data_IF_973902966835
#
_entry.id   IF_973902966835
#
_cell.length_a   1.000
_cell.length_b   1.000
_cell.length_c   1.000
_cell.angle_alpha   90.00
_cell.angle_beta   90.00
_cell.angle_gamma   90.00
#
_symmetry.space_group_name_H-M   'P 1'
#
loop_
_entity.id
_entity.type
_entity.pdbx_description
1 polymer ?
#
# COMPACT_ATOMS: atom_id res chain seq x y z
N UNK A 1 29.95 4.34 7.31
CA UNK A 1 30.55 4.46 5.33
C UNK A 1 30.76 6.06 5.92
N UNK A 2 32.29 6.79 4.87
CA UNK A 2 32.55 8.08 5.09
C UNK A 2 31.99 8.80 3.55
N UNK A 3 31.49 9.16 2.80
CA UNK A 3 31.21 9.95 1.70
C UNK A 3 32.84 10.67 1.61
N UNK A 4 33.65 10.51 0.72
CA UNK A 4 35.22 10.91 0.85
C UNK A 4 34.64 12.17 -0.15
N UNK A 5 33.49 12.63 -0.54
CA UNK A 5 32.85 14.23 -0.84
C UNK A 5 31.78 14.90 -0.39
N UNK A 6 31.52 14.06 0.81
CA UNK A 6 30.91 14.96 2.03
C UNK A 6 31.83 16.32 2.75
N UNK A 7 31.43 17.41 2.86
CA UNK A 7 31.80 18.38 3.97
C UNK A 7 31.30 17.81 5.50
N UNK A 8 31.61 18.34 6.15
CA UNK A 8 31.71 18.57 7.87
C UNK A 8 29.63 18.05 8.19
N UNK A 9 29.04 19.15 7.84
CA UNK A 9 27.74 19.37 7.71
C UNK A 9 26.69 18.48 6.98
N UNK A 10 26.93 17.83 6.28
CA UNK A 10 26.62 16.86 5.26
C UNK A 10 26.59 15.51 6.31
N UNK A 11 28.06 15.45 7.04
CA UNK A 11 28.49 14.07 7.89
C UNK A 11 27.56 14.17 8.91
N UNK A 12 27.85 15.59 9.93
CA UNK A 12 26.56 15.56 10.79
C UNK A 12 25.04 15.24 9.95
N UNK A 13 24.61 15.79 9.60
CA UNK A 13 23.37 15.44 9.26
C UNK A 13 22.93 13.54 8.61
N UNK A 14 24.65 12.71 8.50
CA UNK A 14 24.12 11.51 8.35
C UNK A 14 24.47 11.15 10.06
N UNK A 15 25.18 11.76 10.78
CA UNK A 15 25.00 11.15 11.95
C UNK A 15 23.85 10.89 12.87
N UNK A 16 23.40 12.49 12.50
CA UNK A 16 22.31 12.40 12.98
C UNK A 16 20.87 11.54 12.66
N UNK A 17 20.64 11.40 11.15
CA UNK A 17 19.94 9.79 10.95
C UNK A 17 20.64 8.60 11.75
N UNK A 18 21.60 8.64 12.03
CA UNK A 18 22.06 7.35 12.75
C UNK A 18 21.41 7.30 14.20
N UNK A 19 21.76 8.97 14.44
CA UNK A 19 21.16 8.51 15.94
C UNK A 19 19.82 8.10 15.82
N UNK A 20 18.83 9.06 14.77
CA UNK A 20 17.39 9.07 15.06
C UNK A 20 17.16 7.71 14.78
N UNK A 21 17.37 7.09 13.60
CA UNK A 21 16.94 5.33 13.26
C UNK A 21 17.24 4.79 14.43
N UNK A 22 18.48 4.43 15.16
CA UNK A 22 19.21 3.93 16.77
C UNK A 22 18.01 4.37 17.82
N UNK A 23 17.76 5.93 17.60
CA UNK A 23 16.93 6.11 19.11
C UNK A 23 15.49 5.28 18.57
N UNK A 24 15.06 5.22 17.38
CA UNK A 24 13.41 4.65 16.94
C UNK A 24 13.42 3.70 16.99
N UNK A 25 14.89 2.38 17.37
CA UNK A 25 14.53 0.97 17.15
C UNK A 25 14.19 0.86 18.53
N UNK A 26 13.08 -0.97 18.76
CA UNK A 26 12.73 -1.02 19.63
C UNK A 26 13.22 -2.78 19.83
N UNK A 27 13.55 -3.08 20.58
CA UNK A 27 13.57 -4.60 21.22
C UNK A 27 11.64 -5.21 20.98
N UNK A 28 11.83 -6.26 20.40
CA UNK A 28 10.73 -6.87 20.57
C UNK A 28 10.13 -7.40 21.88
N UNK A 29 8.77 -6.68 21.75
CA UNK A 29 7.62 -7.02 22.86
C UNK A 29 6.33 -7.03 22.79
N UNK A 30 5.54 -7.49 23.68
CA UNK A 30 4.11 -8.06 23.67
C UNK A 30 4.13 -9.22 22.23
N UNK A 31 3.09 -8.64 21.35
CA UNK A 31 2.51 -9.18 20.47
C UNK A 31 4.32 -9.29 19.11
N UNK A 32 4.83 -8.74 18.92
CA UNK A 32 6.05 -8.34 18.13
C UNK A 32 7.25 -9.57 18.25
N UNK A 33 7.46 -10.27 17.60
CA UNK A 33 8.95 -11.37 17.65
C UNK A 33 10.02 -10.81 16.97
N UNK A 34 9.83 -9.75 16.60
CA UNK A 34 11.49 -9.37 16.01
C UNK A 34 11.52 -8.28 16.74
N UNK A 35 13.02 -7.26 17.01
CA UNK A 35 12.49 -6.14 17.19
C UNK A 35 12.52 -5.60 15.41
N UNK A 36 11.80 -3.82 16.01
CA UNK A 36 11.70 -3.06 15.02
C UNK A 36 12.06 -1.82 15.09
N UNK A 37 11.21 -1.00 14.56
CA UNK A 37 11.95 0.65 14.14
C UNK A 37 10.59 1.78 14.07
N UNK A 38 10.20 2.16 14.88
CA UNK A 38 9.01 3.01 14.66
C UNK A 38 9.62 4.42 13.86
N UNK A 39 8.13 4.93 13.48
CA UNK A 39 8.33 6.25 12.43
C UNK A 39 9.39 7.56 13.44
N UNK A 40 8.56 7.22 14.62
CA UNK A 40 9.28 8.37 15.92
C UNK A 40 8.71 7.66 16.85
N UNK A 41 10.34 7.70 17.96
CA UNK A 41 10.05 7.49 19.63
C UNK A 41 9.46 8.38 20.21
N UNK A 42 9.31 9.72 19.78
CA UNK A 42 8.32 10.90 20.50
C UNK A 42 7.21 11.13 20.37
N UNK A 43 6.91 10.86 19.00
CA UNK A 43 6.06 11.51 18.42
C UNK A 43 4.36 10.51 19.08
N UNK A 44 3.05 11.13 19.40
CA UNK A 44 2.31 11.11 19.79
C UNK A 44 1.47 9.35 19.59
N UNK A 45 1.61 9.30 17.90
CA UNK A 45 0.93 8.07 17.51
C UNK A 45 1.94 6.99 16.62
N UNK A 46 3.59 7.33 17.16
CA UNK A 46 4.10 6.51 16.20
C UNK A 46 5.29 5.92 17.41
N UNK A 47 5.00 6.05 18.69
CA UNK A 47 6.07 5.77 19.88
C UNK A 47 5.43 4.24 20.71
N UNK A 48 5.84 4.02 21.16
CA UNK A 48 5.86 2.09 21.86
C UNK A 48 6.95 1.76 20.46
N UNK A 49 6.30 -0.07 20.47
CA UNK A 49 6.78 -0.51 18.94
C UNK A 49 6.19 -0.58 18.01
N UNK A 50 5.10 0.52 17.48
CA UNK A 50 4.12 0.69 16.26
C UNK A 50 4.52 0.69 15.07
N UNK A 51 4.86 -0.25 14.33
CA UNK A 51 5.36 -0.39 12.79
C UNK A 51 5.04 -0.89 11.76
N UNK A 52 5.04 -0.20 10.75
CA UNK A 52 4.81 -0.09 9.04
C UNK A 52 5.61 -0.41 8.14
N UNK A 53 4.71 -0.91 7.11
CA UNK A 53 5.75 -1.56 6.06
C UNK A 53 6.44 -0.33 5.59
N UNK A 54 5.37 0.37 4.75
CA UNK A 54 6.57 1.16 3.75
C UNK A 54 7.59 2.13 4.89
N UNK A 55 7.21 2.48 5.88
CA UNK A 55 8.30 2.58 7.17
C UNK A 55 10.05 2.15 7.63
N UNK A 56 9.20 0.84 7.72
CA UNK A 56 10.15 -0.33 7.24
C UNK A 56 11.23 -0.50 6.20
N UNK A 57 10.73 -0.79 4.86
CA UNK A 57 11.05 -0.84 3.72
C UNK A 57 12.37 0.51 3.87
N UNK A 58 11.59 2.09 4.27
CA UNK A 58 12.87 3.15 4.06
C UNK A 58 13.80 2.86 4.84
N UNK A 59 13.96 2.77 6.29
CA UNK A 59 14.43 2.38 7.28
C UNK A 59 15.39 1.47 7.31
N UNK A 60 15.10 0.14 6.76
CA UNK A 60 15.88 -0.75 6.55
C UNK A 60 16.96 -1.08 5.16
N UNK A 61 16.43 0.15 4.28
CA UNK A 61 17.52 0.32 3.56
C UNK A 61 18.32 1.56 3.42
N UNK A 62 18.36 2.21 4.74
CA UNK A 62 19.11 3.14 5.36
C UNK A 62 19.96 2.42 6.16
N UNK A 63 19.43 1.47 7.25
CA UNK A 63 20.24 1.21 8.50
C UNK A 63 20.80 -0.09 7.81
N UNK A 64 20.50 -0.75 6.90
CA UNK A 64 21.80 -2.06 6.83
C UNK A 64 23.13 -2.00 6.69
N UNK A 65 23.17 0.03 6.43
CA UNK A 65 24.73 0.73 6.06
C UNK A 65 25.99 0.73 7.16
N UNK A 66 24.96 0.91 8.59
CA UNK A 66 25.69 0.84 9.45
C UNK A 66 24.99 0.35 11.29
N UNK A 67 23.37 -0.83 10.47
CA UNK A 67 23.15 -1.22 11.66
C UNK A 67 22.11 -2.57 11.00
N UNK A 68 22.91 -3.56 10.31
CA UNK A 68 21.93 -4.22 9.25
C UNK A 68 21.21 -5.62 9.97
N UNK A 69 21.84 -5.57 11.41
CA UNK A 69 20.88 -6.92 12.12
C UNK A 69 19.09 -6.32 12.54
N UNK A 70 19.66 -4.70 13.15
CA UNK A 70 18.27 -3.99 13.19
C UNK A 70 17.17 -4.16 11.73
N UNK A 71 18.04 -3.72 10.62
CA UNK A 71 17.32 -3.35 8.96
C UNK A 71 16.74 -5.16 9.26
N UNK A 72 17.02 -6.14 9.43
CA UNK A 72 17.25 -7.53 8.77
C UNK A 72 15.79 -7.70 10.16
N UNK A 73 15.69 -7.77 11.35
CA UNK A 73 14.91 -7.73 12.25
C UNK A 73 13.88 -6.64 11.86
N UNK A 74 13.63 -5.69 11.52
CA UNK A 74 12.66 -4.87 11.13
C UNK A 74 11.86 -5.24 10.35
N UNK A 75 12.18 -5.59 9.12
CA UNK A 75 11.70 -6.48 8.11
C UNK A 75 11.21 -7.95 8.41
N UNK A 76 11.36 -8.48 9.49
CA UNK A 76 11.59 -9.69 9.83
C UNK A 76 10.07 -9.35 10.52
N UNK A 77 10.21 -8.43 11.41
CA UNK A 77 8.90 -7.85 11.93
C UNK A 77 7.59 -7.82 11.54
N UNK A 78 7.72 -6.82 10.35
CA UNK A 78 6.56 -7.13 9.12
C UNK A 78 6.33 -8.61 8.98
N UNK A 79 6.80 -9.25 8.55
CA UNK A 79 6.59 -10.47 7.79
C UNK A 79 6.39 -11.60 8.78
N UNK A 80 6.21 -11.54 10.31
CA UNK A 80 6.01 -11.65 11.36
C UNK A 80 4.46 -12.63 11.01
N UNK A 81 4.53 -11.51 11.06
CA UNK A 81 2.11 -11.19 10.71
C UNK A 81 1.93 -11.30 9.71
N UNK A 82 2.62 -11.72 8.21
CA UNK A 82 2.20 -12.28 6.80
C UNK A 82 0.83 -13.26 6.86
N UNK A 83 0.15 -12.54 6.57
CA UNK A 83 -1.25 -13.87 6.75
C UNK A 83 -0.88 -15.37 5.89
N UNK A 84 -1.68 -16.28 6.13
CA UNK A 84 -1.01 -17.38 6.29
C UNK A 84 -2.61 -18.20 5.92
N UNK A 85 -2.62 -18.81 4.62
CA UNK A 85 -3.97 -19.58 4.28
C UNK A 85 -5.01 -20.02 5.38
N UNK A 86 -4.58 -20.58 6.44
CA UNK A 86 -5.15 -21.00 7.68
C UNK A 86 -5.57 -19.82 8.76
N UNK A 87 -5.29 -18.67 8.33
CA UNK A 87 -5.67 -17.45 9.39
C UNK A 87 -6.85 -17.37 9.72
N UNK A 88 -7.34 -17.23 11.03
CA UNK A 88 -8.37 -17.59 11.73
C UNK A 88 -9.19 -16.13 11.80
N UNK A 89 -8.74 -15.22 11.01
CA UNK A 89 -9.75 -13.83 10.89
C UNK A 89 -9.81 -13.77 9.37
N UNK A 90 -8.74 -13.60 8.33
CA UNK A 90 -9.24 -13.25 6.65
C UNK A 90 -7.59 -14.24 5.93
N UNK A 91 -8.46 -15.92 6.33
CA UNK A 91 -8.24 -16.76 5.32
C UNK A 91 -7.95 -16.13 3.57
N UNK A 92 -8.84 -15.13 3.57
CA UNK A 92 -8.88 -14.62 1.71
C UNK A 92 -7.48 -13.99 1.79
N UNK A 93 -6.67 -13.10 2.61
CA UNK A 93 -6.11 -12.26 2.72
C UNK A 93 -4.91 -13.14 2.70
N UNK A 94 -4.19 -14.32 2.18
CA UNK A 94 -3.30 -15.01 1.95
C UNK A 94 -1.93 -14.38 1.24
N UNK A 95 -0.86 -14.09 1.88
CA UNK A 95 0.36 -13.24 1.60
C UNK A 95 0.03 -11.63 1.77
N UNK A 96 -0.83 -10.90 2.47
CA UNK A 96 -1.30 -9.83 2.92
C UNK A 96 -0.39 -9.56 3.95
N UNK A 97 0.04 -8.69 3.99
CA UNK A 97 0.92 -7.54 5.29
C UNK A 97 0.33 -6.60 6.43
N UNK A 98 -0.23 -6.63 7.35
CA UNK A 98 -0.96 -5.59 8.49
C UNK A 98 -0.21 -4.31 7.93
N UNK A 99 -0.82 -3.30 7.70
CA UNK A 99 -0.82 -1.53 8.21
C UNK A 99 -0.01 -1.17 9.36
N UNK A 100 -0.21 -1.36 10.35
CA UNK A 100 0.03 -2.14 11.81
C UNK A 100 0.07 -2.99 12.53
N UNK A 101 1.23 -2.66 13.00
CA UNK A 101 1.94 -4.23 13.90
C UNK A 101 1.96 -3.31 15.10
N UNK A 102 1.90 -3.81 16.30
CA UNK A 102 1.86 -3.29 17.61
C UNK A 102 2.04 -3.88 18.72
N UNK A 103 2.63 -3.38 20.07
CA UNK A 103 2.61 -4.36 21.69
C UNK A 103 1.35 -5.43 21.48
N UNK A 104 0.33 -4.63 21.50
CA UNK A 104 -1.06 -4.91 21.36
C UNK A 104 -1.66 -5.58 20.60
N UNK A 105 -2.25 -6.87 20.29
CA UNK A 105 -3.07 -7.48 19.02
C UNK A 105 -4.74 -6.74 19.31
N UNK A 106 -5.38 -6.63 17.98
CA UNK A 106 -6.57 -6.73 18.22
C UNK A 106 -7.73 -7.15 18.96
N UNK A 107 -8.95 -6.62 19.05
CA UNK A 107 -9.60 -7.48 19.77
C UNK A 107 -10.00 -8.70 18.89
N UNK A 108 -10.01 -8.96 17.53
CA UNK A 108 -10.55 -9.51 16.65
C UNK A 108 -8.82 -10.90 16.61
N UNK A 109 -8.00 -11.07 16.85
CA UNK A 109 -6.62 -11.55 17.48
C UNK A 109 -6.49 -11.76 19.08
N UNK A 110 -7.70 -11.85 19.49
CA UNK A 110 -8.00 -11.97 21.07
C UNK A 110 -7.20 -11.20 22.19
N UNK A 111 -6.19 -9.65 21.47
CA UNK A 111 -6.08 -8.51 21.92
C UNK A 111 -6.78 -7.37 22.91
N UNK A 112 -6.09 -6.42 23.27
CA UNK A 112 -7.20 -5.08 23.34
C UNK A 112 -6.94 -3.77 22.88
N UNK A 113 -5.60 -4.33 21.80
CA UNK A 113 -5.06 -2.56 21.02
C UNK A 113 -5.97 -2.04 20.06
N UNK A 114 -5.53 -0.78 20.31
CA UNK A 114 -6.59 0.37 19.32
C UNK A 114 -5.74 0.57 18.12
N UNK A 115 -4.72 0.26 17.99
CA UNK A 115 -3.72 0.47 17.10
C UNK A 115 -3.39 -0.60 16.04
N UNK A 116 -3.60 -1.51 16.11
CA UNK A 116 -3.29 -3.04 15.21
C UNK A 116 -4.29 -2.57 14.19
N UNK A 117 -4.21 -2.36 12.91
CA UNK A 117 -4.02 -2.28 12.18
C UNK A 117 -4.19 -3.27 10.68
N UNK A 118 -5.36 -3.86 10.17
CA UNK A 118 -5.38 -4.87 8.78
C UNK A 118 -6.61 -4.19 8.10
N UNK A 119 -6.84 -3.06 7.87
CA UNK A 119 -7.88 -2.39 7.19
C UNK A 119 -7.41 -2.21 6.30
N UNK A 120 -6.07 -2.22 5.47
CA UNK A 120 -5.49 -2.16 4.41
C UNK A 120 -3.62 -2.72 4.87
N UNK A 121 -3.14 -1.89 3.82
CA UNK A 121 -1.59 -2.39 3.88
C UNK A 121 -0.75 -1.18 3.72
N UNK A 122 0.36 -1.15 2.91
CA UNK A 122 1.08 0.01 2.73
C UNK A 122 2.15 0.10 1.30
N UNK A 123 2.11 0.70 0.38
CA UNK A 123 3.02 0.12 -0.81
C UNK A 123 4.13 -0.75 -0.45
N UNK A 124 4.16 -1.61 -1.58
CA UNK A 124 5.65 -2.61 -1.18
C UNK A 124 6.62 -1.99 -2.13
N UNK A 125 7.34 -1.53 -1.42
CA UNK A 125 9.20 -1.49 -1.34
C UNK A 125 9.50 -2.68 -0.80
N UNK A 126 8.88 -3.83 -0.33
CA UNK A 126 9.65 -5.08 0.25
C UNK A 126 10.83 -5.45 -0.38
N UNK A 127 10.69 -6.28 -1.78
CA UNK A 127 11.36 -6.60 -2.24
C UNK A 127 13.28 -5.64 -2.63
N UNK A 128 12.96 -4.36 -2.50
CA UNK A 128 14.06 -3.21 -2.62
C UNK A 128 14.66 -3.47 -1.61
N UNK A 129 14.11 -3.25 -0.31
CA UNK A 129 14.25 -3.45 0.84
C UNK A 129 15.55 -4.57 0.84
N UNK A 130 14.64 -5.64 1.00
CA UNK A 130 15.62 -6.99 0.80
C UNK A 130 16.40 -7.26 0.24
N UNK A 131 16.23 -6.74 -1.24
CA UNK A 131 17.77 -6.42 -2.10
C UNK A 131 18.63 -5.82 -1.85
N UNK A 132 18.07 -4.65 -0.93
CA UNK A 132 19.81 -3.57 -0.49
C UNK A 132 20.50 -4.46 0.81
N UNK A 133 19.37 -5.19 1.93
CA UNK A 133 20.30 -5.70 2.36
C UNK A 133 20.82 -6.76 2.49
N UNK A 134 20.86 -7.55 0.95
CA UNK A 134 21.80 -8.75 0.22
C UNK A 134 22.67 -8.03 -0.23
N UNK A 135 22.79 -6.83 -1.02
CA UNK A 135 23.66 -6.04 -1.84
C UNK A 135 24.77 -5.58 -0.79
N UNK A 136 24.46 -5.20 0.44
CA UNK A 136 25.26 -4.82 1.39
C UNK A 136 25.86 -6.05 2.14
N UNK A 137 25.15 -6.70 2.47
CA UNK A 137 26.13 -7.98 3.47
C UNK A 137 26.76 -9.39 2.99
N UNK A 138 25.92 -9.48 1.55
CA UNK A 138 26.51 -10.62 0.58
C UNK A 138 25.64 -11.90 1.22
N UNK A 139 24.53 -11.92 2.24
CA UNK A 139 24.11 -12.78 3.23
C UNK A 139 23.16 -13.81 1.88
N UNK A 140 23.05 -14.27 1.82
CA UNK A 140 22.70 -15.54 0.61
C UNK A 140 21.38 -16.26 1.44
N UNK A 141 21.76 -16.70 2.47
CA UNK A 141 20.88 -17.34 3.58
C UNK A 141 19.31 -16.13 3.96
N UNK A 142 20.01 -15.09 3.76
CA UNK A 142 18.54 -13.74 4.22
C UNK A 142 17.78 -13.72 3.11
N UNK A 143 18.01 -13.92 1.68
CA UNK A 143 17.66 -14.16 0.39
C UNK A 143 16.29 -15.21 0.63
N UNK A 144 17.15 -16.36 0.82
CA UNK A 144 16.39 -17.87 1.07
C UNK A 144 15.41 -17.44 1.93
N UNK A 145 15.24 -17.17 2.88
CA UNK A 145 14.32 -16.29 4.23
C UNK A 145 12.82 -16.10 3.48
N UNK A 146 13.85 -14.88 3.05
CA UNK A 146 12.29 -13.84 2.59
C UNK A 146 11.72 -13.68 1.28
N UNK A 147 12.14 -14.54 0.52
CA UNK A 147 11.80 -14.76 -0.96
C UNK A 147 10.39 -15.32 -1.10
N UNK A 148 10.01 -16.51 -0.38
CA UNK A 148 9.21 -17.04 -0.23
C UNK A 148 7.74 -16.19 0.39
N UNK A 149 8.06 -15.17 0.91
CA UNK A 149 7.30 -14.04 1.56
C UNK A 149 6.76 -12.63 0.73
N UNK A 150 7.95 -12.46 0.33
CA UNK A 150 7.95 -11.79 -0.89
C UNK A 150 6.68 -12.33 -2.10
N UNK A 151 6.99 -13.11 -2.45
CA UNK A 151 6.39 -14.10 -3.70
C UNK A 151 4.86 -14.29 -2.86
N UNK A 152 4.26 -14.49 -1.92
CA UNK A 152 3.19 -14.38 -1.15
C UNK A 152 2.81 -13.35 -1.33
N UNK A 153 3.19 -11.99 -0.52
CA UNK A 153 2.82 -10.82 -0.55
C UNK A 153 2.78 -10.46 -2.18
N UNK A 154 3.43 -10.49 -3.13
CA UNK A 154 3.19 -10.31 -4.74
C UNK A 154 1.86 -10.66 -5.42
N UNK A 155 1.70 -11.52 -5.15
CA UNK A 155 0.53 -12.89 -5.01
C UNK A 155 -0.71 -12.18 -4.73
N UNK A 156 -0.49 -11.72 -3.38
CA UNK A 156 -1.64 -11.03 -2.88
C UNK A 156 -2.20 -9.74 -3.37
N UNK A 157 -1.27 -8.65 -3.79
CA UNK A 157 -1.37 -8.02 -4.81
C UNK A 157 -2.21 -8.21 -6.07
N UNK A 158 -1.99 -9.01 -6.81
CA UNK A 158 -2.54 -9.45 -7.95
C UNK A 158 -4.00 -10.02 -7.77
N UNK A 159 -4.10 -10.95 -6.86
CA UNK A 159 -5.41 -11.16 -6.35
C UNK A 159 -6.88 -10.61 -5.47
N UNK A 160 -6.21 -9.62 -4.45
CA UNK A 160 -6.98 -8.80 -3.84
C UNK A 160 -7.15 -7.28 -4.36
N UNK A 161 -5.93 -6.62 -5.31
CA UNK A 161 -6.22 -5.56 -5.67
C UNK A 161 -5.86 -5.08 -7.17
N UNK A 162 -6.19 -5.86 -7.85
CA UNK A 162 -6.70 -6.07 -9.10
C UNK A 162 -8.01 -6.43 -9.90
N UNK A 163 -8.65 -5.00 -9.72
CA UNK A 163 -9.85 -5.05 -10.04
C UNK A 163 -10.84 -6.02 -11.44
N UNK A 164 -10.10 -5.27 -12.07
CA UNK A 164 -10.33 -5.30 -13.70
C UNK A 164 -9.13 -6.29 -14.17
N UNK A 165 -8.92 -7.68 -13.62
CA UNK A 165 -7.77 -8.59 -13.86
C UNK A 165 -7.00 -8.36 -14.85
N UNK A 166 -6.25 -6.97 -14.93
CA UNK A 166 -5.31 -6.75 -16.07
C UNK A 166 -3.80 -6.81 -15.75
N UNK A 167 -3.75 -7.23 -14.47
CA UNK A 167 -2.42 -7.20 -13.56
C UNK A 167 -1.84 -5.90 -13.58
N UNK A 168 -2.17 -4.60 -12.89
CA UNK A 168 -1.75 -3.46 -12.71
C UNK A 168 -2.66 -3.15 -11.58
N UNK A 169 -2.07 -3.33 -10.35
CA UNK A 169 -3.11 -3.54 -9.25
C UNK A 169 -3.55 -1.69 -8.84
N UNK A 170 -4.47 -1.37 -8.36
CA UNK A 170 -5.34 -0.08 -7.48
C UNK A 170 -4.94 -0.67 -5.82
N UNK A 171 -5.10 0.64 -5.51
CA UNK A 171 -4.90 1.19 -3.71
C UNK A 171 -6.50 0.68 -3.41
N UNK A 172 -6.53 0.10 -2.49
CA UNK A 172 -7.21 -0.53 -2.10
C UNK A 172 -7.73 -0.48 -0.81
N UNK A 173 -9.01 -1.61 0.09
CA UNK A 173 -8.89 -1.78 1.67
C UNK A 173 -9.21 -3.77 1.48
N UNK A 174 -9.13 -4.07 2.48
CA UNK A 174 -9.51 -5.12 2.87
C UNK A 174 -10.88 -5.63 3.35
N UNK A 175 -11.22 -6.45 3.56
CA UNK A 175 -12.66 -6.61 4.11
C UNK A 175 -12.58 -6.86 5.30
N UNK A 176 -13.31 -5.89 6.54
CA UNK A 176 -12.99 -5.21 7.54
C UNK A 176 -13.77 -4.92 8.45
N UNK A 177 -14.53 -5.44 9.73
CA UNK A 177 -15.75 -4.84 10.78
C UNK A 177 -15.78 -3.55 10.18
N UNK A 178 -15.11 -2.84 10.26
CA UNK A 178 -14.98 -1.31 9.87
C UNK A 178 -15.74 -0.81 8.57
N UNK A 179 -15.18 -2.00 7.57
CA UNK A 179 -15.45 -1.50 6.15
C UNK A 179 -17.35 -2.25 5.75
N UNK A 180 -17.42 -3.36 5.91
CA UNK A 180 -18.38 -3.91 6.08
C UNK A 180 -19.67 -4.58 6.75
N UNK A 181 -20.93 -4.94 6.73
CA UNK A 181 -22.14 -5.71 7.68
C UNK A 181 -21.22 -7.07 7.40
N UNK A 182 -21.48 -8.34 7.98
CA UNK A 182 -21.09 -9.50 8.38
C UNK A 182 -21.57 -9.75 7.36
N UNK A 183 -22.63 -9.33 6.00
CA UNK A 183 -22.92 -9.98 5.11
C UNK A 183 -21.89 -9.61 4.09
N UNK A 184 -21.55 -8.91 3.86
CA UNK A 184 -20.13 -8.04 3.22
C UNK A 184 -20.87 -6.64 2.54
N UNK A 185 -21.81 -6.26 3.11
CA UNK A 185 -22.68 -5.24 2.38
C UNK A 185 -21.11 -4.10 2.95
N UNK A 186 -20.70 -3.22 1.93
CA UNK A 186 -20.17 -1.95 2.44
C UNK A 186 -20.52 -0.81 3.03
N UNK A 187 -19.97 -0.42 3.86
CA UNK A 187 -20.76 0.45 5.01
C UNK A 187 -20.24 1.92 4.47
N UNK A 188 -21.23 3.13 4.23
CA UNK A 188 -20.90 4.81 3.85
C UNK A 188 -21.76 5.56 4.86
N UNK A 189 -21.03 6.66 4.71
CA UNK A 189 -21.75 7.82 5.62
C UNK A 189 -22.34 8.42 4.55
N UNK A 190 -23.37 8.99 4.61
CA UNK A 190 -23.88 10.68 3.75
C UNK A 190 -24.01 11.59 4.73
N UNK A 191 -23.17 12.73 4.37
CA UNK A 191 -23.55 14.12 5.44
C UNK A 191 -24.33 15.13 4.56
N UNK A 192 -25.44 15.69 4.87
CA UNK A 192 -26.50 16.97 4.31
C UNK A 192 -26.45 17.92 5.54
N UNK A 193 -25.68 18.93 5.39
CA UNK A 193 -25.42 20.13 6.35
C UNK A 193 -24.76 18.99 7.63
N UNK A 194 -25.61 19.16 8.85
CA UNK A 194 -25.73 18.61 9.98
C UNK A 194 -25.46 17.55 10.35
N UNK A 195 -26.89 16.85 9.38
CA UNK A 195 -27.52 15.39 9.28
C UNK A 195 -26.82 14.61 8.80
N UNK A 196 -26.31 13.50 9.44
CA UNK A 196 -25.08 11.91 9.05
C UNK A 196 -25.92 11.02 9.33
N UNK A 197 -26.34 9.87 7.66
CA UNK A 197 -26.85 8.78 7.97
C UNK A 197 -26.08 7.77 7.57
N UNK A 198 -25.98 6.71 7.86
CA UNK A 198 -24.99 5.55 7.40
C UNK A 198 -25.94 4.42 6.37
N UNK A 199 -25.65 4.41 5.33
CA UNK A 199 -26.46 3.13 4.56
C UNK A 199 -25.23 2.06 4.33
N UNK A 200 -25.83 1.17 3.59
CA UNK A 200 -25.23 -0.08 3.44
C UNK A 200 -25.28 -0.48 1.88
N UNK A 201 -24.38 -1.22 1.24
CA UNK A 201 -24.54 -1.85 -0.76
C UNK A 201 -24.15 -0.68 -1.09
N UNK A 202 -23.13 -0.99 -2.40
CA UNK A 202 -22.60 -0.79 -3.62
C UNK A 202 -23.19 -0.06 -4.45
N UNK A 203 -24.92 -0.89 -4.97
CA UNK A 203 -25.63 -0.46 -5.63
C UNK A 203 -25.96 0.79 -4.61
N UNK A 204 -26.78 1.06 -3.56
CA UNK A 204 -27.08 2.26 -3.06
C UNK A 204 -26.39 3.53 -2.85
N UNK A 205 -24.74 3.02 -2.68
CA UNK A 205 -23.65 4.01 -3.05
C UNK A 205 -23.53 4.41 -4.59
N UNK A 206 -24.00 3.94 -5.42
CA UNK A 206 -24.00 4.59 -6.74
C UNK A 206 -25.32 5.25 -7.05
N UNK A 207 -26.38 4.94 -6.41
CA UNK A 207 -27.04 5.67 -6.60
C UNK A 207 -27.48 6.90 -5.97
N UNK A 208 -26.74 7.41 -4.82
CA UNK A 208 -25.97 8.81 -4.69
C UNK A 208 -24.71 9.43 -5.34
N UNK A 209 -24.03 8.84 -5.99
CA UNK A 209 -23.06 9.16 -6.94
C UNK A 209 -23.82 9.87 -8.01
N UNK A 210 -25.06 9.00 -8.33
CA UNK A 210 -25.50 9.66 -9.62
C UNK A 210 -26.52 10.86 -9.53
N UNK A 211 -26.74 10.31 -8.36
CA UNK A 211 -28.12 11.96 -7.97
C UNK A 211 -27.68 12.81 -6.98
N UNK A 212 -26.31 13.03 -7.00
CA UNK A 212 -25.48 14.05 -6.40
C UNK A 212 -26.11 15.02 -5.10
N UNK A 213 -26.73 14.40 -4.30
CA UNK A 213 -27.43 14.86 -3.61
C UNK A 213 -26.73 14.58 -2.04
N UNK A 214 -25.85 14.74 -1.99
CA UNK A 214 -24.82 14.82 -0.40
C UNK A 214 -24.24 16.07 -0.44
N UNK A 215 -23.07 16.59 0.77
CA UNK A 215 -22.08 17.41 0.79
C UNK A 215 -21.19 16.56 0.78
N UNK A 216 -21.25 15.36 1.50
CA UNK A 216 -20.03 14.49 1.51
C UNK A 216 -20.33 12.97 1.77
N UNK A 217 -19.82 12.15 0.97
CA UNK A 217 -19.50 10.78 1.48
C UNK A 217 -18.70 10.08 2.16
N UNK A 218 -18.62 9.49 3.46
CA UNK A 218 -17.59 9.26 3.83
C UNK A 218 -17.52 7.52 3.98
N UNK A 219 -16.57 6.65 3.41
CA UNK A 219 -16.45 5.51 2.94
C UNK A 219 -15.14 5.16 3.62
N UNK A 220 -15.69 3.89 4.64
CA UNK A 220 -14.87 4.06 5.54
C UNK A 220 -13.71 3.15 4.94
N UNK A 221 -13.97 2.24 4.38
CA UNK A 221 -13.12 1.29 3.13
C UNK A 221 -12.23 2.30 2.19
N UNK A 222 -12.49 3.63 1.16
CA UNK A 222 -12.19 4.28 0.82
C UNK A 222 -10.98 4.96 1.43
N UNK A 223 -11.29 5.51 2.69
CA UNK A 223 -10.30 5.82 3.82
C UNK A 223 -9.26 4.94 3.89
N UNK A 224 -9.32 3.78 4.30
CA UNK A 224 -8.23 3.11 4.30
C UNK A 224 -8.03 2.84 3.11
N UNK A 225 -8.57 2.80 1.89
CA UNK A 225 -7.58 2.54 0.19
C UNK A 225 -6.80 4.05 0.54
N UNK A 226 -6.97 5.40 0.96
CA UNK A 226 -6.23 6.40 0.61
C UNK A 226 -4.74 6.46 2.06
N UNK A 227 -5.19 5.68 2.83
CA UNK A 227 -4.30 4.78 4.00
C UNK A 227 -3.03 4.04 3.01
N UNK A 228 -3.66 2.92 2.48
CA UNK A 228 -2.70 2.54 1.25
C UNK A 228 -1.69 2.74 0.87
N UNK A 229 -2.12 4.20 -0.03
CA UNK A 229 -1.41 4.70 -0.86
C UNK A 229 -0.07 5.52 0.28
N UNK A 230 -0.42 5.82 1.56
CA UNK A 230 0.68 6.74 2.26
C UNK A 230 0.59 7.94 2.56
N UNK A 231 -0.59 8.55 1.22
CA UNK A 231 -0.76 10.15 0.80
C UNK A 231 -1.93 10.25 1.23
N UNK A 232 -2.72 9.83 2.59
CA UNK A 232 -3.45 10.30 2.52
C UNK A 232 -4.84 11.38 2.59
N UNK A 233 -4.24 12.76 2.23
CA UNK A 233 -4.84 13.33 1.64
C UNK A 233 -4.47 13.87 0.43
N UNK A 234 -3.82 13.30 -0.89
CA UNK A 234 -3.31 13.81 -2.24
C UNK A 234 -4.43 13.82 -2.98
N UNK A 235 -4.36 15.29 -3.69
CA UNK A 235 -4.59 15.66 -5.23
C UNK A 235 -5.70 14.69 -6.07
N UNK A 236 -4.68 13.49 -6.18
CA UNK A 236 -4.80 12.47 -7.40
C UNK A 236 -5.79 11.43 -6.55
N UNK A 237 -6.07 11.35 -5.22
CA UNK A 237 -7.01 10.63 -4.54
C UNK A 237 -8.43 11.38 -4.09
N UNK A 238 -8.70 12.59 -4.83
CA UNK A 238 -10.14 13.25 -4.68
C UNK A 238 -10.04 13.95 -3.52
N UNK A 239 -8.98 14.44 -2.98
CA UNK A 239 -9.15 15.15 -1.60
C UNK A 239 -8.61 16.78 -2.30
N UNK A 240 -9.64 17.55 -1.94
CA UNK A 240 -9.36 19.06 -2.56
C UNK A 240 -10.35 19.54 -1.29
N UNK A 241 -9.88 21.07 -1.17
CA UNK A 241 -10.49 22.15 -0.05
C UNK A 241 -11.85 22.89 -1.06
N UNK A 242 -12.66 23.31 -0.30
CA UNK A 242 -13.73 23.86 -0.73
C UNK A 242 -13.68 25.11 -1.42
N UNK A 243 -12.37 25.88 -0.79
CA UNK A 243 -12.57 26.85 -1.72
C UNK A 243 -11.59 26.74 -3.09
N UNK A 244 -10.41 25.52 -3.20
CA UNK A 244 -10.22 25.39 -4.15
C UNK A 244 -10.68 24.49 -5.28
N UNK A 245 -12.12 24.00 -4.39
CA UNK A 245 -13.21 23.15 -5.67
C UNK A 245 -13.55 24.09 -6.06
N UNK A 246 -14.65 25.26 -5.47
CA UNK A 246 -15.31 26.29 -5.82
C UNK A 246 -14.36 27.23 -6.91
N UNK A 247 -13.19 27.82 -6.98
CA UNK A 247 -12.30 27.88 -7.95
C UNK A 247 -11.81 26.83 -9.17
N UNK A 248 -11.66 25.70 -9.01
CA UNK A 248 -11.52 24.60 -10.13
C UNK A 248 -13.22 24.51 -11.11
N UNK A 249 -14.21 24.74 -10.26
CA UNK A 249 -15.44 24.97 -10.80
C UNK A 249 -15.16 26.42 -12.14
N UNK A 250 -15.31 27.33 -11.10
CA UNK A 250 -15.16 28.66 -11.36
C UNK A 250 -14.74 29.02 -13.05
N UNK A 251 -13.51 27.96 -13.32
CA UNK A 251 -12.69 27.81 -14.49
C UNK A 251 -12.67 27.16 -15.26
N UNK A 252 -14.40 26.58 -15.56
CA UNK A 252 -14.84 25.44 -16.63
C UNK A 252 -14.42 23.99 -16.11
N UNK A 253 -13.99 23.27 -14.82
CA UNK A 253 -13.82 22.11 -14.15
C UNK A 253 -15.54 21.70 -13.27
N UNK A 254 -15.31 20.32 -13.80
CA UNK A 254 -16.68 19.78 -12.71
C UNK A 254 -16.26 19.36 -11.51
N UNK A 255 -17.15 19.03 -10.34
CA UNK A 255 -17.11 18.65 -9.20
C UNK A 255 -16.67 17.65 -9.13
N UNK A 256 -17.56 16.48 -10.16
CA UNK A 256 -17.58 14.89 -10.18
C UNK A 256 -16.01 14.99 -10.98
N UNK A 257 -15.71 15.61 -11.28
CA UNK A 257 -13.44 15.30 -11.73
C UNK A 257 -12.92 14.52 -10.58
N UNK A 258 -13.37 15.36 -9.45
CA UNK A 258 -12.67 14.99 -8.42
C UNK A 258 -13.13 13.83 -7.49
N UNK A 259 -14.33 12.72 -7.86
CA UNK A 259 -15.09 11.90 -7.47
C UNK A 259 -13.88 10.41 -7.72
N UNK A 260 -13.73 10.40 -6.65
CA UNK A 260 -12.91 8.69 -7.20
C UNK A 260 -14.04 7.27 -6.31
N UNK A 261 -13.98 7.06 -7.75
CA UNK A 261 -15.01 5.82 -7.81
C UNK A 261 -14.55 4.52 -6.97
N UNK A 262 -15.04 3.56 -6.33
CA UNK A 262 -14.94 2.97 -5.47
C UNK A 262 -15.33 1.34 -5.75
N UNK A 263 -14.96 0.44 -5.73
CA UNK A 263 -15.57 -1.27 -5.96
C UNK A 263 -15.08 -2.21 -5.00
N UNK A 264 -15.46 -3.68 -5.39
CA UNK A 264 -15.59 -4.54 -4.16
C UNK A 264 -14.84 -5.86 -5.26
N UNK A 265 -13.94 -5.81 -4.41
CA UNK A 265 -13.25 -7.24 -5.45
C UNK A 265 -13.65 -8.25 -5.08
N UNK A 266 -13.94 -9.87 -5.57
CA UNK A 266 -14.67 -10.66 -5.40
C UNK A 266 -13.64 -11.99 -5.74
N UNK A 267 -13.52 -13.22 -4.75
CA UNK A 267 -13.28 -14.33 -5.79
C UNK A 267 -14.09 -14.81 -7.02
N UNK A 268 -13.85 -15.95 -7.94
CA UNK A 268 -14.55 -16.58 -9.03
C UNK A 268 -15.57 -17.04 -8.57
N UNK A 269 -15.63 -17.60 -7.13
CA UNK A 269 -16.42 -18.18 -6.33
C UNK A 269 -17.42 -17.54 -5.80
N UNK A 270 -17.42 -16.18 -5.40
CA UNK A 270 -17.95 -14.53 -5.30
C UNK A 270 -18.12 -14.57 -3.65
N UNK A 271 -16.56 -15.20 -3.55
CA UNK A 271 -16.26 -14.64 -1.79
C UNK A 271 -15.69 -12.81 -2.04
N UNK A 272 -16.08 -11.80 -1.10
CA UNK A 272 -15.31 -10.48 -1.12
C UNK A 272 -14.34 -10.98 -0.16
N UNK A 273 -12.99 -10.00 -1.68
CA UNK A 273 -11.82 -10.04 -0.80
C UNK A 273 -11.24 -9.03 -0.34
N UNK A 274 -11.98 -7.33 -0.84
CA UNK A 274 -11.32 -6.27 -0.38
C UNK A 274 -11.97 -5.81 -1.64
N UNK A 275 -11.55 -4.67 -1.52
CA UNK A 275 -12.25 -3.05 -2.50
C UNK A 275 -10.94 -2.47 -2.97
N UNK A 276 -11.40 -2.02 -3.82
CA UNK A 276 -10.40 -1.40 -5.02
C UNK A 276 -10.76 0.34 -5.21
N UNK A 277 -9.98 1.85 -5.32
CA UNK A 277 -10.32 2.48 -5.77
C UNK A 277 -10.75 2.39 -7.48
N UNK A 278 -11.61 2.60 -8.32
CA UNK A 278 -11.63 2.25 -9.77
C UNK A 278 -10.60 3.44 -9.99
N UNK A 279 -9.55 3.41 -10.10
CA UNK A 279 -8.77 3.97 -10.37
C UNK A 279 -7.08 3.38 -10.30
N UNK A 280 -6.12 3.22 -11.27
CA UNK A 280 -4.88 2.39 -11.41
C UNK A 280 -3.49 3.66 -10.92
N UNK A 281 -3.27 3.80 -9.73
CA UNK A 281 -1.70 4.48 -9.26
C UNK A 281 -0.71 4.29 -10.43
N UNK A 282 0.18 5.34 -10.99
CA UNK A 282 1.33 5.16 -11.14
C UNK A 282 2.13 4.63 -10.63
N UNK A 283 1.92 5.02 -9.13
CA UNK A 283 3.12 5.33 -8.62
C UNK A 283 3.38 3.78 -7.94
N UNK A 284 2.06 3.29 -7.53
CA UNK A 284 1.80 1.62 -7.43
C UNK A 284 1.66 0.51 -8.50
N UNK A 285 1.66 0.89 -9.69
CA UNK A 285 2.55 0.39 -10.81
C UNK A 285 3.87 0.50 -11.00
N UNK A 286 4.68 1.46 -10.66
CA UNK A 286 6.22 1.80 -10.72
C UNK A 286 6.91 0.71 -9.63
N UNK A 287 5.64 0.84 -8.32
CA UNK A 287 6.29 -0.34 -7.23
C UNK A 287 6.24 -1.45 -7.60
N UNK A 288 5.26 -2.05 -8.14
CA UNK A 288 4.37 -3.24 -8.63
C UNK A 288 5.90 -3.89 -9.66
N UNK A 289 6.02 -2.86 -11.15
CA UNK A 289 7.01 -3.13 -11.92
C UNK A 289 8.54 -3.33 -11.29
N UNK A 290 8.92 -2.18 -10.01
CA UNK A 290 10.11 -2.97 -9.06
C UNK A 290 10.44 -3.69 -8.68
N UNK A 291 8.98 -4.69 -7.75
CA UNK A 291 8.93 -5.70 -7.09
C UNK A 291 8.98 -7.10 -8.29
N UNK A 292 8.52 -7.03 -9.60
CA UNK A 292 8.84 -8.05 -10.44
C UNK A 292 10.32 -8.12 -10.56
N UNK A 293 10.89 -6.72 -10.58
CA UNK A 293 12.58 -6.48 -11.18
C UNK A 293 13.21 -7.33 -10.26
N UNK A 294 13.12 -7.26 -8.91
CA UNK A 294 13.73 -7.05 -7.97
C UNK A 294 13.71 -8.83 -7.57
N UNK A 295 12.04 -9.23 -7.54
CA UNK A 295 11.86 -11.11 -7.28
C UNK A 295 12.93 -11.76 -8.63
N UNK A 296 12.66 -11.12 -9.81
CA UNK A 296 13.44 -12.01 -10.86
C UNK A 296 14.99 -11.63 -10.54
N UNK A 297 15.46 -10.91 -10.17
CA UNK A 297 16.78 -10.84 -9.48
C UNK A 297 17.17 -11.66 -8.52
N UNK A 298 16.22 -12.06 -7.85
CA UNK A 298 16.65 -12.49 -6.50
C UNK A 298 16.09 -14.33 -6.85
N UNK A 299 15.39 -14.46 -8.10
CA UNK A 299 15.21 -15.97 -8.27
C UNK A 299 16.32 -16.06 -9.09
N UNK A 300 17.45 -15.54 -9.98
CA UNK A 300 18.37 -16.07 -10.50
C UNK A 300 19.23 -15.97 -9.39
N UNK A 301 19.68 -15.26 -8.38
CA UNK A 301 20.38 -15.70 -7.31
C UNK A 301 20.10 -16.87 -6.64
N UNK A 302 19.09 -17.13 -6.19
CA UNK A 302 18.70 -17.63 -5.81
C UNK A 302 18.18 -19.82 -6.84
N UNK A 303 18.75 -19.43 -7.81
CA UNK A 303 18.87 -20.77 -9.11
C UNK A 303 17.28 -20.92 -9.47
N UNK A 304 16.51 -20.06 -9.64
CA UNK A 304 15.73 -20.36 -9.70
C UNK A 304 15.22 -19.60 -11.24
N UNK A 305 15.42 -19.90 -12.31
CA UNK A 305 15.82 -18.99 -13.62
C UNK A 305 14.60 -19.12 -14.37
N UNK A 306 12.93 -20.04 -14.14
CA UNK A 306 12.03 -20.00 -14.32
C UNK A 306 11.01 -18.67 -14.06
N UNK A 307 11.26 -18.95 -12.97
CA UNK A 307 10.73 -18.27 -11.69
C UNK A 307 11.08 -16.60 -12.11
N UNK A 308 12.41 -16.39 -12.69
CA UNK A 308 12.95 -15.30 -13.22
C UNK A 308 12.65 -14.88 -14.42
N UNK A 309 12.29 -15.78 -14.91
CA UNK A 309 11.69 -15.25 -16.58
C UNK A 309 10.25 -14.68 -16.47
N UNK A 310 9.72 -15.51 -15.86
CA UNK A 310 8.04 -15.19 -15.32
C UNK A 310 8.24 -13.66 -14.77
N UNK A 311 8.85 -12.97 -13.75
CA UNK A 311 9.05 -12.01 -13.16
C UNK A 311 9.11 -10.83 -13.58
N UNK A 312 10.04 -11.49 -14.77
CA UNK A 312 11.17 -10.12 -15.91
C UNK A 312 9.63 -10.03 -17.08
N UNK A 313 8.93 -10.81 -17.12
CA UNK A 313 7.83 -10.68 -18.57
C UNK A 313 6.30 -9.83 -17.69
N UNK A 314 6.62 -10.17 -16.30
CA UNK A 314 5.73 -8.92 -15.57
C UNK A 314 5.74 -7.80 -15.40
N UNK A 315 6.84 -7.29 -15.27
CA UNK A 315 7.78 -6.55 -15.00
C UNK A 315 7.74 -5.55 -16.99
N UNK A 316 8.41 -6.46 -17.73
CA UNK A 316 8.16 -5.61 -19.19
C UNK A 316 6.61 -4.85 -19.26
N UNK A 317 5.34 -6.10 -19.24
CA UNK A 317 4.53 -5.94 -19.50
C UNK A 317 4.12 -5.03 -18.76
N UNK A 318 4.32 -4.35 -17.21
CA UNK A 318 4.15 -3.19 -16.40
C UNK A 318 4.70 -1.84 -16.67
N UNK A 319 6.16 -2.25 -17.64
CA UNK A 319 6.89 -1.05 -18.16
C UNK A 319 5.93 -0.51 -19.01
N UNK A 320 5.87 -1.55 -20.24
CA UNK A 320 5.04 -0.67 -21.40
C UNK A 320 3.74 0.01 -20.76
N UNK A 321 2.93 -0.44 -20.17
CA UNK A 321 1.40 -0.20 -19.61
C UNK A 321 1.76 1.07 -18.65
N UNK A 322 2.71 1.25 -18.05
CA UNK A 322 2.70 2.47 -17.62
C UNK A 322 3.30 3.63 -18.60
N UNK A 323 4.09 3.56 -19.34
CA UNK A 323 4.82 4.39 -20.77
C UNK A 323 3.84 4.58 -21.66
N UNK A 324 2.75 3.68 -21.92
CA UNK A 324 1.55 3.80 -22.78
C UNK A 324 0.13 4.42 -22.32
N UNK A 325 -0.23 4.13 -21.09
CA UNK A 325 -1.43 4.71 -20.19
C UNK A 325 -1.37 5.84 -19.46
N UNK A 326 -0.25 6.05 -18.69
CA UNK A 326 0.12 6.90 -17.52
C UNK A 326 0.65 7.51 -17.98
N UNK A 327 0.89 7.98 -19.32
CA UNK A 327 2.32 9.20 -19.74
C UNK A 327 1.34 9.97 -20.47
N UNK A 328 1.09 11.49 -20.39
CA UNK A 328 0.19 12.42 -20.47
C UNK A 328 1.45 13.45 -21.57
N UNK A 329 1.21 12.79 -22.88
CA UNK A 329 2.14 13.70 -24.15
C UNK A 329 2.10 15.15 -23.92
N UNK A 330 0.63 15.47 -23.57
CA UNK A 330 0.75 16.54 -23.76
C UNK A 330 1.37 17.45 -22.59
N UNK A 331 1.39 17.43 -21.47
CA UNK A 331 1.64 17.83 -20.36
C UNK A 331 3.09 17.65 -19.93
N UNK A 332 3.68 16.37 -21.01
CA UNK A 332 4.56 15.39 -20.24
C UNK A 332 5.07 15.02 -19.11
N UNK A 333 4.08 14.34 -18.38
CA UNK A 333 4.21 13.92 -16.91
C UNK A 333 3.29 12.71 -16.50
N UNK A 334 3.51 12.16 -15.70
CA UNK A 334 2.74 10.69 -15.48
C UNK A 334 1.58 11.31 -14.63
N UNK A 335 0.23 10.47 -14.65
CA UNK A 335 -0.53 10.16 -13.62
C UNK A 335 -1.46 8.83 -13.27
N UNK A 336 -2.30 8.90 -12.40
CA UNK A 336 -2.95 7.52 -12.32
C UNK A 336 -3.92 7.80 -13.61
N UNK A 337 -4.38 6.57 -13.91
CA UNK A 337 -5.47 6.23 -14.65
C UNK A 337 -6.76 5.96 -14.31
N UNK A 338 -8.28 6.59 -14.53
CA UNK A 338 -9.40 6.14 -13.84
C UNK A 338 -9.13 4.39 -14.94
N UNK A 339 -10.07 3.47 -13.96
CA UNK A 339 -10.67 2.74 -14.45
C UNK A 339 -12.25 3.01 -15.11
N UNK A 340 -12.20 3.17 -16.02
CA UNK A 340 -13.28 3.36 -16.96
C UNK A 340 -14.04 1.88 -17.19
N UNK A 341 -15.76 2.09 -17.43
CA UNK A 341 -16.25 1.25 -17.85
C UNK A 341 -16.24 0.09 -19.18
N UNK A 342 -15.28 0.98 -19.88
CA UNK A 342 -14.99 -0.05 -20.87
C UNK A 342 -13.51 0.49 -21.50
N UNK A 343 -12.60 -0.46 -21.47
CA UNK A 343 -11.15 -0.13 -21.68
C UNK A 343 -10.81 0.89 -22.88
N UNK A 344 -9.66 1.37 -23.45
CA UNK A 344 -9.48 2.64 -24.48
C UNK A 344 -9.00 1.41 -25.48
N UNK A 345 -9.14 1.83 -26.62
CA UNK A 345 -8.75 1.19 -27.99
C UNK A 345 -7.30 0.79 -27.96
N UNK A 346 -6.57 0.92 -26.93
CA UNK A 346 -5.03 0.87 -27.03
C UNK A 346 -5.00 -0.61 -25.51
N UNK A 347 -6.08 -0.66 -24.87
CA UNK A 347 -5.80 -1.35 -23.84
C UNK A 347 -5.78 -0.82 -22.50
N UNK A 348 -5.69 0.08 -22.26
CA UNK A 348 -5.89 0.84 -21.61
C UNK A 348 -6.50 1.09 -20.36
N UNK A 349 -7.01 1.44 -19.18
CA UNK A 349 -8.59 1.30 -18.23
C UNK A 349 -9.09 2.13 -18.12
N UNK A 350 -8.26 3.44 -18.57
CA UNK A 350 -8.96 4.69 -18.74
C UNK A 350 -8.03 5.74 -18.85
N UNK A 351 -7.99 7.21 -19.19
CA UNK A 351 -7.44 8.38 -19.55
C UNK A 351 -6.62 8.94 -18.25
N UNK A 352 -5.18 9.61 -18.67
CA UNK A 352 -4.03 9.93 -17.54
C UNK A 352 -5.53 11.45 -16.82
N UNK A 353 -5.45 11.35 -15.80
CA UNK A 353 -5.94 12.23 -14.56
C UNK A 353 -5.50 13.50 -14.68
#
# INVERSE_FOLDING_TARGET
>A
MINPHANIELDRVAVKAMETLNGNWRGHAGAMKFDSVTPSVTARWFSGNQTWPWDTWKQAYAMVHFNPDVAKNNIRAMFAYQIQANDSVRPWDEGYIPDVLAYNLSPERGGDGGNWNERNTKPSLAAWAVMKVYKTTGDKAWLEEMYPKLVAYHDWWLTNRDHNGNAVPEYGATRDKAHNTPSGQMLFTIKRGDKEQTFVGLDKYNEFLENGQYDQIKIPAQIAASWESGRDEAAIFGFIDEEQLDRYVSQGGNRSDWDVAFAQNHSEEGTLLGYSLMQESVDQASYMYSDNQYLAEISDLLGKPEEAKDFRAKADKLFDYINTCMFDTVTGFFYDIRIEDKLLTNGCAGKPI
#
